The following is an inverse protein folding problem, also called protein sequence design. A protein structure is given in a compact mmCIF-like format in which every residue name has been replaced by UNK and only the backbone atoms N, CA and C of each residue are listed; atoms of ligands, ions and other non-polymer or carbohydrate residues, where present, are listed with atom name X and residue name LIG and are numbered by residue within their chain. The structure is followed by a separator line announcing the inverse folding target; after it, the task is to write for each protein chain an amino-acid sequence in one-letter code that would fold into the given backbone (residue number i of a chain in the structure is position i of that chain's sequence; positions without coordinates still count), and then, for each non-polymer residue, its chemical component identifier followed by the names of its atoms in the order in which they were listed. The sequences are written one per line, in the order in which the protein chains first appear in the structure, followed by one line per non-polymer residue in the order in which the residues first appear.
data_IF_313173907173
#
_entry.id   IF_313173907173
#
_cell.length_a   1.000
_cell.length_b   1.000
_cell.length_c   1.000
_cell.angle_alpha   90.00
_cell.angle_beta   90.00
_cell.angle_gamma   90.00
#
_symmetry.space_group_name_H-M   'P 1'
#
loop_
_entity.id
_entity.type
_entity.pdbx_description
1 polymer ?
#
# COMPACT_ATOMS: atom_id res chain seq x y z
N UNK A 1 7.33 60.57 48.05
CA UNK A 1 7.91 59.42 48.78
C UNK A 1 8.40 58.56 47.98
N UNK A 2 9.61 58.12 48.00
CA UNK A 2 10.26 56.77 47.36
C UNK A 2 10.16 55.58 47.92
N UNK A 3 9.79 54.45 47.66
CA UNK A 3 9.67 53.11 47.96
C UNK A 3 10.47 52.32 46.93
N UNK A 4 11.56 52.12 46.79
CA UNK A 4 12.50 51.34 46.59
C UNK A 4 12.13 50.09 47.47
N UNK A 5 12.10 48.95 46.64
CA UNK A 5 13.17 47.57 46.93
C UNK A 5 12.33 46.58 46.30
N UNK A 6 13.97 46.24 45.65
CA UNK A 6 14.56 44.62 45.51
C UNK A 6 13.52 43.46 44.94
N UNK A 7 14.18 42.77 44.00
CA UNK A 7 13.82 41.34 43.01
C UNK A 7 13.86 40.52 44.09
N UNK A 8 13.38 39.46 43.37
CA UNK A 8 13.40 37.96 43.30
C UNK A 8 13.22 37.05 42.33
N UNK A 9 14.34 36.57 41.82
CA UNK A 9 14.34 35.60 40.92
C UNK A 9 13.79 34.59 40.01
N UNK A 10 13.35 34.10 38.67
CA UNK A 10 12.62 33.37 38.12
C UNK A 10 13.24 31.96 38.15
N UNK A 11 12.04 31.14 38.63
CA UNK A 11 12.52 29.34 38.97
C UNK A 11 11.23 29.33 38.05
N UNK A 12 11.66 28.72 36.97
CA UNK A 12 11.04 26.64 36.01
C UNK A 12 9.99 26.44 36.49
N UNK A 13 9.71 26.33 35.59
CA UNK A 13 8.83 24.62 35.34
C UNK A 13 7.64 23.83 35.61
N UNK A 14 7.22 24.09 34.34
CA UNK A 14 5.90 23.23 34.39
C UNK A 14 4.89 23.47 33.33
N UNK A 15 5.12 23.06 31.82
CA UNK A 15 5.76 21.50 31.45
C UNK A 15 4.16 21.48 30.30
N UNK A 16 4.81 21.18 29.26
CA UNK A 16 4.43 21.37 27.95
C UNK A 16 4.78 19.89 26.92
N UNK A 17 4.31 18.73 27.39
CA UNK A 17 4.36 17.82 26.57
C UNK A 17 4.73 18.15 25.41
N UNK A 18 5.99 17.04 25.28
CA UNK A 18 6.70 16.19 24.07
C UNK A 18 5.60 16.08 22.63
N UNK A 19 5.97 16.63 21.55
CA UNK A 19 5.41 16.73 20.13
C UNK A 19 6.46 15.90 20.09
N UNK A 20 5.96 14.04 20.35
CA UNK A 20 7.08 13.03 19.28
C UNK A 20 6.13 12.36 18.09
N UNK A 21 6.92 11.95 17.72
CA UNK A 21 6.44 11.34 16.36
C UNK A 21 6.92 12.14 14.99
N UNK A 22 7.66 11.51 14.34
CA UNK A 22 7.59 11.67 12.72
C UNK A 22 9.07 10.89 12.13
N UNK A 23 8.88 9.08 12.74
CA UNK A 23 10.13 8.10 12.52
C UNK A 23 9.48 7.57 11.28
N UNK A 24 8.77 8.18 9.84
CA UNK A 24 8.68 7.78 9.39
C UNK A 24 8.58 5.74 8.99
N UNK A 25 8.09 5.13 9.61
CA UNK A 25 8.15 3.63 9.48
C UNK A 25 8.12 2.96 7.91
N UNK A 26 8.54 1.41 8.06
CA UNK A 26 9.05 1.17 6.76
C UNK A 26 8.53 0.23 5.60
N UNK A 27 6.92 0.66 5.67
CA UNK A 27 6.25 0.31 4.74
C UNK A 27 4.99 1.05 4.30
N UNK A 28 5.49 1.37 3.47
CA UNK A 28 4.92 2.67 2.53
C UNK A 28 2.93 1.83 2.52
N UNK A 29 2.16 2.62 3.28
CA UNK A 29 0.83 2.27 3.10
C UNK A 29 0.16 2.29 1.64
N UNK A 30 0.43 1.24 1.07
CA UNK A 30 -0.70 1.01 -0.03
C UNK A 30 -2.37 0.70 -0.05
N UNK A 31 -2.88 1.70 -0.94
CA UNK A 31 -3.76 2.03 -0.35
C UNK A 31 -4.73 0.84 0.60
N UNK A 32 -5.66 1.58 1.63
CA UNK A 32 -6.04 -0.01 2.36
C UNK A 32 -6.96 -0.41 0.98
N UNK A 33 -7.18 -1.68 1.24
CA UNK A 33 -8.52 -2.65 0.37
C UNK A 33 -9.77 -1.84 0.94
N UNK A 34 -10.40 -1.28 -0.04
CA UNK A 34 -12.14 -0.77 0.34
C UNK A 34 -12.99 -1.85 -0.44
N UNK A 35 -12.94 -2.86 -0.29
CA UNK A 35 -13.84 -3.71 -0.08
C UNK A 35 -14.84 -4.37 1.05
N UNK A 36 -16.02 -4.55 0.66
CA UNK A 36 -16.96 -5.00 1.92
C UNK A 36 -16.62 -6.30 2.27
N UNK A 37 -15.95 -7.26 1.53
CA UNK A 37 -15.81 -8.40 1.64
C UNK A 37 -14.31 -8.83 1.88
N UNK A 38 -13.67 -8.14 2.73
CA UNK A 38 -12.30 -8.20 3.17
C UNK A 38 -12.32 -10.06 3.23
N UNK A 39 -10.79 -9.91 3.02
CA UNK A 39 -10.04 -11.54 3.31
C UNK A 39 -8.86 -11.00 2.85
N UNK A 40 -7.42 -11.77 3.59
CA UNK A 40 -6.20 -11.42 3.77
C UNK A 40 -5.84 -12.30 2.22
N UNK A 41 -6.38 -13.47 1.68
CA UNK A 41 -6.05 -13.47 0.16
C UNK A 41 -6.84 -12.48 -1.09
N UNK A 42 -7.96 -11.54 -0.62
CA UNK A 42 -8.32 -10.58 -1.36
C UNK A 42 -7.64 -9.32 -1.55
N UNK A 43 -7.11 -9.20 0.28
CA UNK A 43 -5.97 -8.05 -0.33
C UNK A 43 -4.46 -8.34 -0.85
N UNK A 44 -4.44 -9.59 -0.48
CA UNK A 44 -2.66 -10.51 -1.41
C UNK A 44 -2.93 -10.46 -2.67
N UNK A 45 -4.35 -10.29 -3.16
CA UNK A 45 -5.11 -10.45 -4.69
C UNK A 45 -4.74 -9.06 -5.61
N UNK A 46 -5.32 -8.00 -4.53
CA UNK A 46 -5.50 -6.37 -4.69
C UNK A 46 -3.41 -6.22 -4.72
N UNK A 47 -3.03 -6.39 -3.74
CA UNK A 47 -1.28 -5.85 -3.68
C UNK A 47 -0.42 -6.70 -5.75
N UNK A 48 -1.02 -8.04 -5.43
CA UNK A 48 -0.55 -8.69 -7.27
C UNK A 48 -0.83 -7.57 -8.29
N UNK A 49 -2.23 -7.23 -7.91
CA UNK A 49 -3.05 -6.58 -9.10
C UNK A 49 -2.23 -4.94 -9.33
N UNK A 50 -2.03 -4.31 -8.22
CA UNK A 50 -1.18 -2.80 -8.47
C UNK A 50 -0.02 -3.33 -8.66
N UNK A 51 0.81 -4.40 -8.05
CA UNK A 51 2.17 -4.22 -8.62
C UNK A 51 2.08 -4.67 -10.15
N UNK A 52 1.08 -5.22 -10.65
CA UNK A 52 0.90 -5.84 -12.29
C UNK A 52 0.55 -4.50 -13.15
N UNK A 53 -0.10 -3.79 -12.22
CA UNK A 53 -0.20 -1.94 -13.35
C UNK A 53 0.82 -1.55 -13.47
N UNK A 54 1.21 -1.46 -12.10
CA UNK A 54 2.65 -0.57 -12.14
C UNK A 54 3.73 -0.84 -13.22
N UNK A 55 3.82 -2.67 -13.19
CA UNK A 55 5.15 -2.75 -14.54
C UNK A 55 4.27 -2.61 -15.27
N UNK A 56 3.43 -2.65 -15.86
CA UNK A 56 2.71 -2.60 -16.92
C UNK A 56 2.99 -1.77 -17.72
N UNK A 57 2.81 -0.05 -16.78
CA UNK A 57 3.06 1.26 -17.23
C UNK A 57 4.65 1.33 -17.58
N UNK A 58 5.31 0.51 -16.80
CA UNK A 58 7.25 0.58 -16.62
C UNK A 58 7.30 0.33 -18.12
N UNK A 59 6.94 -0.65 -18.77
CA UNK A 59 7.50 -1.50 -19.68
C UNK A 59 6.16 -0.75 -21.04
N UNK A 60 5.54 -0.58 -20.93
CA UNK A 60 4.86 0.73 -22.12
C UNK A 60 5.43 2.30 -22.02
N UNK A 61 6.00 2.58 -20.86
CA UNK A 61 6.99 3.74 -20.61
C UNK A 61 8.16 3.47 -21.54
N UNK A 62 8.79 2.32 -21.05
CA UNK A 62 10.01 1.77 -22.11
C UNK A 62 10.24 1.96 -23.43
N UNK A 63 8.79 0.92 -23.71
CA UNK A 63 8.14 0.84 -25.00
C UNK A 63 7.79 2.51 -26.20
N UNK A 64 7.54 3.07 -25.17
CA UNK A 64 7.23 4.61 -25.48
C UNK A 64 8.60 5.46 -26.27
N UNK A 65 9.76 5.22 -25.05
CA UNK A 65 10.82 5.81 -25.52
C UNK A 65 11.61 4.98 -26.28
N UNK A 66 11.60 3.94 -26.81
CA UNK A 66 11.92 2.97 -27.67
C UNK A 66 12.92 2.34 -27.18
N UNK A 67 13.51 2.27 -26.08
CA UNK A 67 13.90 1.52 -24.82
C UNK A 67 13.92 -0.44 -25.36
N UNK A 68 12.34 -1.24 -25.47
CA UNK A 68 11.69 -1.92 -25.74
C UNK A 68 10.97 -2.21 -27.39
N UNK A 69 11.36 -2.80 -27.90
CA UNK A 69 10.24 -3.37 -28.76
C UNK A 69 8.85 -3.94 -28.73
N UNK A 70 7.65 -3.06 -29.56
CA UNK A 70 6.60 -3.23 -29.47
C UNK A 70 6.33 -5.14 -29.13
N UNK A 71 7.02 -5.67 -29.42
CA UNK A 71 6.54 -7.56 -29.68
C UNK A 71 7.50 -8.19 -28.04
N UNK A 72 8.43 -7.18 -28.12
CA UNK A 72 9.20 -7.76 -26.53
C UNK A 72 8.02 -7.27 -25.14
N UNK A 73 7.94 -6.08 -25.51
CA UNK A 73 6.56 -5.50 -24.66
C UNK A 73 5.42 -6.18 -24.43
N UNK A 74 4.77 -6.31 -25.43
CA UNK A 74 3.55 -7.37 -25.80
C UNK A 74 4.31 -8.59 -25.08
N UNK A 75 5.42 -9.42 -25.37
CA UNK A 75 5.99 -10.80 -24.57
C UNK A 75 5.84 -10.71 -23.28
N UNK A 76 6.44 -9.34 -22.42
CA UNK A 76 7.09 -9.25 -21.15
C UNK A 76 5.28 -9.29 -20.47
N UNK A 77 4.48 -8.10 -20.78
CA UNK A 77 2.85 -8.00 -20.31
C UNK A 77 2.16 -9.37 -20.31
N UNK A 78 2.42 -10.45 -21.42
CA UNK A 78 1.99 -11.62 -21.20
C UNK A 78 2.59 -12.28 -20.07
N UNK A 79 3.61 -12.35 -19.84
CA UNK A 79 4.54 -13.20 -19.25
C UNK A 79 4.06 -12.67 -17.73
N UNK A 80 3.58 -11.33 -17.31
CA UNK A 80 2.94 -10.79 -16.48
C UNK A 80 1.93 -11.51 -16.25
N UNK A 81 0.99 -11.33 -16.74
CA UNK A 81 -0.61 -11.82 -16.98
C UNK A 81 -0.77 -13.21 -16.83
N UNK A 82 0.36 -13.89 -17.08
CA UNK A 82 0.36 -15.41 -16.60
C UNK A 82 0.57 -15.51 -15.37
N UNK A 83 1.24 -14.62 -14.57
CA UNK A 83 1.66 -14.83 -13.13
C UNK A 83 0.61 -14.28 -12.56
N UNK A 84 0.19 -13.27 -12.90
CA UNK A 84 -1.34 -12.32 -12.08
C UNK A 84 -2.57 -12.96 -12.04
N UNK A 85 -2.87 -13.95 -13.15
CA UNK A 85 -4.07 -15.04 -13.13
C UNK A 85 -3.96 -16.02 -12.44
N UNK A 86 -2.22 -16.80 -12.69
CA UNK A 86 -1.97 -17.92 -11.67
C UNK A 86 -2.49 -17.77 -10.02
N UNK A 87 -1.73 -16.20 -10.09
CA UNK A 87 -1.93 -15.47 -8.60
C UNK A 87 -3.67 -15.52 -8.21
N UNK A 88 -4.17 -15.09 -8.82
CA UNK A 88 -6.01 -14.73 -9.00
C UNK A 88 -6.22 -16.39 -8.60
N UNK A 89 -5.63 -17.38 -9.28
CA UNK A 89 -6.29 -18.84 -9.09
C UNK A 89 -5.88 -19.75 -8.00
N UNK A 90 -4.83 -19.02 -7.41
CA UNK A 90 -4.21 -19.87 -5.97
C UNK A 90 -5.13 -19.14 -4.70
N UNK A 91 -5.47 -17.43 -4.90
CA UNK A 91 -5.62 -16.76 -3.90
C UNK A 91 -7.55 -17.16 -4.01
N UNK A 92 -7.77 -17.08 -4.69
CA UNK A 92 -9.44 -16.89 -5.22
C UNK A 92 -10.09 -17.89 -5.59
N UNK A 93 -9.70 -19.29 -5.62
CA UNK A 93 -10.83 -20.14 -6.09
C UNK A 93 -11.42 -20.85 -5.24
N UNK A 94 -10.65 -20.49 -3.60
CA UNK A 94 -11.91 -21.35 -2.85
C UNK A 94 -13.19 -20.17 -1.90
N UNK A 95 -13.34 -19.23 -3.21
CA UNK A 95 -14.82 -18.21 -3.03
C UNK A 95 -16.14 -18.49 -2.92
N UNK A 96 -16.04 -19.45 -4.28
CA UNK A 96 -16.57 -19.85 -5.27
C UNK A 96 -17.14 -21.20 -5.50
N UNK A 97 -17.44 -22.07 -3.96
CA UNK A 97 -18.32 -23.06 -4.85
C UNK A 97 -19.57 -23.42 -4.25
N UNK A 98 -20.34 -22.36 -4.98
CA UNK A 98 -21.75 -23.09 -4.44
C UNK A 98 -22.02 -24.68 -4.71
N UNK A 99 -22.02 -25.29 -3.85
CA UNK A 99 -21.76 -26.58 -3.98
C UNK A 99 -22.45 -27.49 -2.70
N UNK A 100 -22.74 -26.71 -2.08
CA UNK A 100 -23.46 -27.54 -0.86
C UNK A 100 -24.72 -27.22 0.15
N UNK A 101 -25.57 -26.83 -0.58
CA UNK A 101 -26.71 -26.96 0.19
C UNK A 101 -28.13 -26.86 -0.49
N UNK A 102 -28.07 -27.83 -1.55
CA UNK A 102 -28.95 -28.21 -2.88
C UNK A 102 -29.52 -29.96 -2.67
N UNK A 103 -28.48 -30.82 -1.11
CA UNK A 103 -28.98 -32.08 -1.14
C UNK A 103 -29.10 -32.59 -0.16
N UNK A 104 -29.60 -32.56 1.01
CA UNK A 104 -30.12 -33.66 1.95
C UNK A 104 -30.88 -33.63 2.99
#
# INVERSE_FOLDING_TARGET
MANDNEGVLPSSLDGDQRSGSGVASPMEAHGSYRGSDWSPERLAFHQNLESFAERVGLIVGLQSNGKLSQEGAYAEIRKLWKSLRSSKDNLLSGDGSPGETANR
#
